data_IF_979770657614
#
_entry.id   IF_979770657614
#
_cell.length_a   1.000
_cell.length_b   1.000
_cell.length_c   1.000
_cell.angle_alpha   90.00
_cell.angle_beta   90.00
_cell.angle_gamma   90.00
#
_symmetry.space_group_name_H-M   'P 1'
#
loop_
_entity.id
_entity.type
_entity.pdbx_description
1 polymer ?
#
# COMPACT_ATOMS: atom_id res chain seq x y z
N UNK A 1 1.45 -17.69 4.14
CA UNK A 1 1.18 -17.06 2.61
C UNK A 1 0.70 -15.91 2.63
N UNK A 2 1.22 -14.77 1.50
CA UNK A 2 1.16 -13.67 1.99
C UNK A 2 -0.60 -13.92 1.05
N UNK A 3 -1.41 -13.08 1.23
CA UNK A 3 -2.74 -12.64 0.99
C UNK A 3 -2.89 -11.27 0.45
N UNK A 4 -4.10 -11.05 -1.10
CA UNK A 4 -4.76 -9.28 -0.79
C UNK A 4 -5.23 -9.09 0.56
N UNK A 5 -4.91 -7.52 0.36
CA UNK A 5 -5.55 -7.15 1.55
C UNK A 5 -6.45 -6.74 1.71
N UNK A 6 -7.38 -7.20 0.32
CA UNK A 6 -9.10 -6.99 0.08
C UNK A 6 -9.82 -7.65 1.18
N UNK A 7 -9.89 -8.74 1.26
CA UNK A 7 -10.72 -9.59 2.35
C UNK A 7 -10.87 -8.96 3.71
N UNK A 8 -9.03 -8.85 4.49
CA UNK A 8 -8.91 -8.30 5.78
C UNK A 8 -9.62 -6.90 5.92
N UNK A 9 -9.44 -5.76 5.04
CA UNK A 9 -10.64 -4.29 4.72
C UNK A 9 -11.93 -4.83 4.74
N UNK A 10 -12.57 -5.90 4.02
CA UNK A 10 -13.69 -5.52 4.27
C UNK A 10 -14.03 -5.53 5.56
N UNK A 11 -13.93 -7.25 5.90
CA UNK A 11 -13.93 -7.37 7.72
C UNK A 11 -13.91 -6.33 8.73
N UNK A 12 -12.31 -5.47 8.36
CA UNK A 12 -12.31 -3.98 8.95
C UNK A 12 -13.22 -2.94 8.75
N UNK A 13 -13.38 -2.66 7.62
CA UNK A 13 -14.73 -1.86 7.46
C UNK A 13 -16.05 -2.57 8.20
N UNK A 14 -16.45 -3.65 8.06
CA UNK A 14 -17.37 -4.09 8.44
C UNK A 14 -17.43 -4.13 10.55
N UNK A 15 -16.27 -4.53 10.81
CA UNK A 15 -16.34 -4.43 11.98
C UNK A 15 -15.32 -3.05 12.79
N UNK A 16 -15.39 -2.07 12.14
CA UNK A 16 -15.09 -0.75 12.64
C UNK A 16 -13.60 -0.94 12.78
N UNK A 17 -12.76 -1.30 12.80
CA UNK A 17 -11.64 -1.01 13.11
C UNK A 17 -10.51 -0.53 11.67
N UNK A 18 -9.28 -0.36 12.23
CA UNK A 18 -8.16 -0.16 11.16
C UNK A 18 -7.64 -1.28 11.20
N UNK A 19 -6.63 -2.02 9.79
CA UNK A 19 -5.54 -2.75 9.32
C UNK A 19 -4.43 -2.01 9.19
N UNK A 20 -3.18 -2.24 10.71
CA UNK A 20 -2.37 -1.39 10.17
C UNK A 20 -1.36 -1.78 9.03
N UNK A 21 -1.00 -0.61 8.73
CA UNK A 21 0.08 -0.59 7.54
C UNK A 21 1.88 -0.16 7.83
N UNK A 22 2.44 -1.08 7.84
CA UNK A 22 3.79 -0.54 8.60
C UNK A 22 5.12 -0.63 7.79
N UNK A 23 5.40 -0.07 7.23
CA UNK A 23 7.04 0.00 6.34
C UNK A 23 8.33 -0.82 6.35
N UNK A 24 8.50 -1.50 5.98
CA UNK A 24 9.86 -2.12 6.37
C UNK A 24 10.87 -1.99 5.50
N UNK A 25 11.86 -1.90 6.13
CA UNK A 25 13.46 -1.63 5.16
C UNK A 25 13.91 -2.55 5.36
N UNK A 26 14.18 -3.76 6.44
CA UNK A 26 14.99 -4.93 6.84
C UNK A 26 14.45 -6.27 7.15
N UNK A 27 15.22 -7.15 7.58
CA UNK A 27 14.73 -8.44 7.93
C UNK A 27 14.02 -8.36 9.43
N UNK A 28 14.93 -7.13 10.38
CA UNK A 28 14.82 -7.20 11.84
C UNK A 28 13.58 -6.09 11.85
N UNK A 29 13.02 -5.31 11.08
CA UNK A 29 11.46 -4.16 10.69
C UNK A 29 10.30 -5.54 10.72
N UNK A 30 10.60 -6.37 9.42
CA UNK A 30 10.10 -7.17 9.05
C UNK A 30 9.40 -8.40 10.37
N UNK A 31 10.54 -8.92 11.17
CA UNK A 31 10.04 -9.66 11.81
C UNK A 31 9.75 -9.26 13.12
N UNK A 32 10.10 -8.36 13.68
CA UNK A 32 9.21 -7.77 14.88
C UNK A 32 7.45 -7.20 14.43
N UNK A 33 7.50 -6.98 13.35
CA UNK A 33 5.96 -6.48 13.00
C UNK A 33 5.41 -8.10 12.78
N UNK A 34 5.73 -8.80 12.14
CA UNK A 34 4.95 -10.26 12.27
C UNK A 34 5.13 -10.96 12.86
N UNK A 35 6.07 -11.33 13.85
CA UNK A 35 5.52 -11.65 15.21
C UNK A 35 4.93 -10.66 16.39
N UNK A 36 4.66 -9.62 16.58
CA UNK A 36 3.63 -8.39 16.90
C UNK A 36 2.59 -9.21 16.27
N UNK A 37 2.06 -8.87 15.27
CA UNK A 37 0.84 -9.32 14.46
C UNK A 37 0.48 -10.97 14.85
N UNK A 38 1.23 -11.96 15.08
CA UNK A 38 0.91 -13.48 14.84
C UNK A 38 0.58 -13.19 16.42
N UNK A 39 1.49 -12.61 17.63
CA UNK A 39 0.72 -12.47 18.66
C UNK A 39 -0.56 -11.87 19.59
N UNK A 40 -0.62 -10.65 18.48
CA UNK A 40 -2.23 -10.44 18.75
C UNK A 40 -3.45 -10.71 18.02
N UNK A 41 -2.83 -11.63 17.35
CA UNK A 41 -3.98 -12.16 15.96
C UNK A 41 -4.34 -10.99 15.21
N UNK A 42 -3.80 -10.05 14.89
CA UNK A 42 -4.03 -8.92 14.34
C UNK A 42 -3.37 -9.09 12.18
N UNK A 43 -4.52 -8.75 11.71
CA UNK A 43 -3.79 -9.07 9.95
C UNK A 43 -3.06 -7.77 10.11
N UNK A 44 -2.21 -7.80 9.22
CA UNK A 44 -0.98 -6.73 9.14
C UNK A 44 -0.54 -6.09 7.48
N UNK A 45 -0.53 -5.33 7.07
CA UNK A 45 -0.04 -4.71 5.78
C UNK A 45 1.50 -4.15 5.95
N UNK A 46 2.50 -5.07 5.30
CA UNK A 46 4.03 -4.75 5.37
C UNK A 46 3.65 -3.78 4.00
N UNK A 47 3.95 -2.64 4.21
CA UNK A 47 4.46 -1.32 3.34
C UNK A 47 6.20 -1.47 2.75
N UNK A 48 5.99 -1.35 1.53
CA UNK A 48 7.94 -1.20 0.85
C UNK A 48 7.45 0.03 0.15
N UNK A 49 8.23 0.97 0.02
CA UNK A 49 8.42 2.16 -0.96
C UNK A 49 9.56 1.77 -2.26
N UNK A 50 9.22 2.38 -3.03
CA UNK A 50 10.39 1.68 -3.82
C UNK A 50 11.56 2.44 -3.22
N UNK A 51 11.84 3.35 -2.69
CA UNK A 51 13.32 3.23 -2.52
C UNK A 51 14.12 2.22 -1.06
N UNK A 52 13.06 2.00 0.07
CA UNK A 52 12.76 0.29 0.44
C UNK A 52 13.28 -0.64 0.09
N UNK A 53 12.59 -1.24 -1.81
CA UNK A 53 12.54 -2.09 -2.35
C UNK A 53 13.97 -1.93 -3.20
N UNK A 54 14.47 -0.56 -3.30
CA UNK A 54 16.12 -0.75 -4.16
C UNK A 54 17.09 -0.97 -2.79
N UNK A 55 16.93 -0.48 -1.49
CA UNK A 55 17.46 -0.54 -0.29
C UNK A 55 17.71 -2.36 -0.28
N UNK A 56 16.98 -2.72 -0.30
CA UNK A 56 16.77 -4.31 0.00
C UNK A 56 17.25 -5.20 -1.21
N UNK A 57 17.68 -4.34 -2.38
CA UNK A 57 18.10 -5.25 -3.33
C UNK A 57 17.20 -5.88 -4.44
N UNK A 58 16.00 -4.89 -4.21
CA UNK A 58 14.90 -5.53 -5.08
C UNK A 58 13.84 -6.49 -4.71
N UNK A 59 12.84 -5.90 -5.28
CA UNK A 59 11.18 -6.34 -5.04
C UNK A 59 10.97 -7.84 -5.45
N UNK A 60 12.22 -8.81 -5.53
CA UNK A 60 11.99 -10.35 -5.57
C UNK A 60 12.70 -10.89 -4.38
N UNK A 61 13.60 -9.43 -3.89
CA UNK A 61 14.56 -9.92 -2.58
C UNK A 61 13.59 -9.81 -1.48
N UNK A 62 12.85 -8.60 -1.39
CA UNK A 62 11.95 -8.50 -0.69
C UNK A 62 10.84 -9.85 -0.56
N UNK A 63 10.08 -9.94 -1.41
CA UNK A 63 8.97 -11.21 -1.50
C UNK A 63 9.71 -12.35 -0.58
N UNK A 64 10.94 -13.03 -1.36
CA UNK A 64 12.07 -14.01 -0.90
C UNK A 64 11.89 -13.97 0.21
N UNK A 65 12.72 -13.14 1.36
CA UNK A 65 12.70 -12.71 2.68
C UNK A 65 11.32 -12.79 3.36
N UNK A 66 10.04 -11.89 2.67
CA UNK A 66 8.77 -12.09 3.56
C UNK A 66 8.02 -13.49 3.79
N UNK A 67 8.23 -14.23 2.54
CA UNK A 67 7.76 -15.54 2.42
C UNK A 67 8.56 -16.27 3.40
N UNK A 68 9.58 -16.09 2.91
CA UNK A 68 10.90 -17.22 3.87
C UNK A 68 10.39 -17.25 5.76
N UNK A 69 10.21 -15.68 5.89
CA UNK A 69 9.97 -15.58 7.16
C UNK A 69 8.46 -16.08 8.01
N UNK A 70 7.60 -15.88 6.87
CA UNK A 70 5.90 -16.07 6.96
C UNK A 70 6.30 -17.92 7.71
N UNK A 71 7.01 -18.46 6.51
CA UNK A 71 6.75 -20.00 6.90
C UNK A 71 8.07 -20.31 8.00
N UNK A 72 8.77 -19.75 8.39
CA UNK A 72 9.89 -20.46 9.40
C UNK A 72 9.39 -19.45 10.98
N UNK A 73 8.54 -18.17 10.68
CA UNK A 73 7.91 -18.01 12.07
C UNK A 73 6.50 -18.61 12.21
N UNK A 74 5.86 -19.47 11.15
CA UNK A 74 4.88 -19.96 11.33
C UNK A 74 4.06 -18.97 11.41
N UNK A 75 3.68 -18.12 10.66
CA UNK A 75 2.28 -16.66 10.68
C UNK A 75 1.17 -17.38 10.00
N UNK A 76 0.36 -17.45 11.05
CA UNK A 76 -0.73 -18.14 10.33
C UNK A 76 -1.95 -16.68 10.39
N UNK A 77 -2.11 -15.53 10.88
CA UNK A 77 -2.60 -13.94 10.76
C UNK A 77 -2.25 -13.87 9.36
N UNK A 78 -3.30 -12.87 8.56
CA UNK A 78 -3.36 -12.53 7.68
C UNK A 78 -2.44 -11.30 7.29
N UNK A 79 -1.52 -11.71 6.19
CA UNK A 79 -0.38 -10.78 6.06
C UNK A 79 -0.21 -10.23 4.49
N UNK A 80 -0.34 -8.85 3.96
CA UNK A 80 -0.22 -8.31 2.88
C UNK A 80 1.12 -7.84 2.69
N UNK A 81 1.83 -7.83 1.20
CA UNK A 81 2.84 -7.39 1.15
C UNK A 81 2.59 -6.19 0.13
N UNK A 82 2.74 -5.28 0.48
CA UNK A 82 2.36 -3.92 -0.63
C UNK A 82 2.77 -2.65 -1.05
N UNK A 83 3.12 -2.53 -2.07
CA UNK A 83 4.13 -1.43 -2.78
C UNK A 83 3.24 0.09 -2.16
N UNK A 84 3.98 0.65 -1.55
CA UNK A 84 3.61 1.94 -0.79
C UNK A 84 4.42 3.12 -1.84
N UNK A 85 2.99 3.88 -2.22
CA UNK A 85 3.63 5.08 -3.04
C UNK A 85 3.68 5.23 -4.41
N UNK A 86 3.63 3.92 -5.16
CA UNK A 86 4.43 3.46 -6.00
C UNK A 86 3.89 4.29 -7.35
N UNK A 87 5.42 4.01 -8.43
CA UNK A 87 5.13 4.32 -9.72
C UNK A 87 3.84 3.70 -10.45
N UNK A 88 3.62 3.90 -11.80
CA UNK A 88 2.95 2.94 -12.67
C UNK A 88 3.98 2.13 -12.68
N UNK A 89 5.27 1.51 -13.45
CA UNK A 89 6.11 0.90 -13.65
C UNK A 89 6.31 0.19 -12.14
N UNK A 90 6.58 1.06 -11.17
CA UNK A 90 7.13 0.54 -9.84
C UNK A 90 6.18 -0.63 -9.79
N UNK A 91 4.62 -0.60 -10.10
CA UNK A 91 3.27 -1.13 -9.53
C UNK A 91 3.71 -2.38 -9.98
N UNK A 92 3.35 -2.37 -11.70
CA UNK A 92 3.75 -3.65 -12.82
C UNK A 92 4.97 -4.11 -12.31
N UNK A 93 6.37 -3.72 -11.60
CA UNK A 93 7.37 -4.17 -11.67
C UNK A 93 7.19 -5.46 -10.32
N UNK A 94 6.10 -5.16 -9.14
CA UNK A 94 5.77 -5.35 -7.59
C UNK A 94 5.36 -6.49 -8.10
N UNK A 95 4.02 -6.57 -8.75
CA UNK A 95 2.98 -7.45 -9.46
C UNK A 95 3.79 -8.76 -9.86
N UNK A 96 5.08 -8.68 -10.43
CA UNK A 96 5.62 -9.33 -11.33
C UNK A 96 6.53 -9.96 -10.40
N UNK A 97 7.25 -9.64 -9.59
CA UNK A 97 7.67 -9.60 -8.41
C UNK A 97 6.84 -10.71 -7.76
N UNK A 98 5.83 -10.16 -6.96
CA UNK A 98 5.01 -11.11 -6.33
C UNK A 98 4.68 -10.99 -5.12
N UNK A 99 4.29 -9.34 -5.02
CA UNK A 99 3.32 -8.74 -4.59
C UNK A 99 2.08 -8.95 -4.09
N UNK A 100 1.11 -8.75 -3.03
CA UNK A 100 0.02 -9.62 -2.96
C UNK A 100 -1.08 -8.17 -2.91
N UNK A 101 -0.59 -6.71 -2.63
CA UNK A 101 -0.78 -5.69 -2.77
C UNK A 101 0.02 -4.54 -3.45
N UNK A 102 -0.65 -3.61 -4.11
CA UNK A 102 0.01 -2.66 -4.24
C UNK A 102 -0.50 -1.43 -4.47
N UNK A 103 0.14 0.04 -4.67
CA UNK A 103 -0.58 1.52 -4.97
C UNK A 103 -0.01 1.68 -5.81
N UNK A 104 -0.62 2.39 -6.60
CA UNK A 104 -0.36 3.53 -7.61
C UNK A 104 -0.69 4.62 -7.40
N UNK A 105 0.24 5.74 -7.05
CA UNK A 105 0.27 6.99 -6.76
C UNK A 105 -0.10 8.04 -8.10
N UNK A 106 -1.21 8.07 -8.56
CA UNK A 106 -1.85 8.61 -9.40
C UNK A 106 -1.86 10.59 -9.31
N UNK A 107 -1.31 10.36 -8.15
CA UNK A 107 -1.83 12.23 -7.64
C UNK A 107 -0.91 13.18 -8.62
N UNK A 108 -0.11 12.79 -9.13
CA UNK A 108 0.92 13.71 -10.03
C UNK A 108 0.85 13.83 -11.47
N UNK A 109 -0.40 12.97 -11.95
CA UNK A 109 -0.99 12.79 -13.47
C UNK A 109 -2.08 13.56 -13.22
N UNK A 110 -2.63 14.49 -14.47
CA UNK A 110 -4.01 15.19 -14.80
C UNK A 110 -4.93 13.49 -14.41
N UNK A 111 -6.25 13.89 -13.81
CA UNK A 111 -6.85 13.33 -13.96
C UNK A 111 -7.40 11.98 -14.68
N UNK A 112 -7.04 12.67 -16.06
CA UNK A 112 -8.03 11.62 -16.89
C UNK A 112 -6.96 9.95 -17.13
N UNK A 113 -5.23 10.78 -16.95
CA UNK A 113 -3.96 9.84 -17.49
C UNK A 113 -4.30 9.21 -15.81
N UNK A 114 -4.30 9.96 -14.52
CA UNK A 114 -4.15 8.81 -13.44
C UNK A 114 -5.86 7.42 -13.83
N UNK A 115 -6.69 7.86 -14.54
CA UNK A 115 -7.93 6.98 -14.23
C UNK A 115 -7.28 6.06 -15.24
N UNK A 116 -6.80 6.13 -16.58
CA UNK A 116 -6.31 5.52 -17.25
C UNK A 116 -5.54 4.41 -17.05
N UNK A 117 -4.32 4.64 -16.54
CA UNK A 117 -3.36 4.14 -16.04
C UNK A 117 -3.96 2.94 -14.68
N UNK A 118 -4.74 3.51 -13.72
CA UNK A 118 -5.58 2.91 -12.66
C UNK A 118 -6.52 1.92 -13.00
N UNK A 119 -7.04 1.84 -14.31
CA UNK A 119 -7.94 1.16 -15.09
C UNK A 119 -7.40 -0.29 -15.65
N UNK A 120 -5.83 0.69 -16.11
CA UNK A 120 -5.41 -0.93 -16.84
C UNK A 120 -4.77 -1.75 -15.46
N UNK A 121 -3.96 -0.99 -14.53
CA UNK A 121 -3.78 -1.77 -13.40
C UNK A 121 -5.20 -2.73 -12.43
N UNK A 122 -6.36 -2.10 -12.74
CA UNK A 122 -7.48 -2.58 -11.86
C UNK A 122 -7.60 -3.86 -12.60
N UNK A 123 -7.33 -4.15 -13.79
CA UNK A 123 -7.80 -5.45 -15.05
C UNK A 123 -6.18 -6.11 -14.87
N UNK A 124 -5.17 -5.66 -14.75
CA UNK A 124 -4.31 -6.64 -14.11
C UNK A 124 -4.08 -7.33 -12.72
N UNK A 125 -4.58 -6.65 -11.98
CA UNK A 125 -4.62 -7.07 -10.90
C UNK A 125 -5.77 -8.10 -10.05
N UNK A 126 -6.62 -7.56 -10.81
CA UNK A 126 -7.87 -8.73 -10.74
C UNK A 126 -7.93 -9.55 -11.31
N UNK A 127 -7.03 -9.95 -12.43
CA UNK A 127 -6.51 -11.52 -13.02
C UNK A 127 -5.50 -11.99 -11.76
N UNK A 128 -4.96 -11.46 -11.21
CA UNK A 128 -3.95 -11.94 -10.19
C UNK A 128 -4.57 -12.24 -8.94
N UNK A 129 -5.28 -11.55 -8.79
CA UNK A 129 -6.17 -11.73 -7.25
C UNK A 129 -5.54 -10.85 -6.39
N UNK A 130 -5.02 -9.51 -6.87
CA UNK A 130 -3.95 -8.60 -5.86
C UNK A 130 -4.92 -7.25 -5.47
N UNK A 131 -4.36 -6.80 -4.50
CA UNK A 131 -5.10 -5.56 -4.59
C UNK A 131 -4.94 -4.61 -4.77
N UNK A 132 -5.37 -3.43 -5.39
CA UNK A 132 -4.88 -2.49 -5.88
C UNK A 132 -5.36 -1.25 -4.94
N UNK A 133 -4.35 -0.21 -4.82
CA UNK A 133 -4.95 1.29 -4.18
C UNK A 133 -4.87 2.10 -4.98
N UNK A 134 -5.53 3.58 -5.35
CA UNK A 134 -5.33 4.76 -6.33
C UNK A 134 -5.03 5.68 -5.48
N UNK A 135 -4.41 6.89 -5.61
CA UNK A 135 -4.53 8.63 -5.07
C UNK A 135 -5.04 9.10 -5.92
N UNK A 136 -5.87 10.01 -5.25
CA UNK A 136 -6.37 11.23 -5.58
C UNK A 136 -6.29 12.51 -4.67
N UNK A 137 -5.68 14.10 -5.22
CA UNK A 137 -4.88 14.80 -4.61
C UNK A 137 -4.12 14.42 -4.16
N UNK A 138 -3.44 15.38 -3.33
CA UNK A 138 -1.58 15.43 -2.93
C UNK A 138 -1.75 15.30 -1.39
N UNK A 139 -1.58 14.40 -1.04
CA UNK A 139 -0.60 13.75 0.85
C UNK A 139 0.58 15.05 0.94
N UNK A 140 0.20 15.99 1.94
CA UNK A 140 1.54 16.96 1.92
C UNK A 140 1.95 16.67 2.77
N UNK A 141 3.53 17.23 2.87
CA UNK A 141 4.67 16.26 3.31
C UNK A 141 5.94 15.88 2.92
N UNK A 142 7.02 15.58 2.89
CA UNK A 142 7.80 14.72 2.37
C UNK A 142 7.69 13.13 2.81
N UNK A 143 7.84 12.57 1.43
CA UNK A 143 8.04 10.89 1.88
C UNK A 143 9.25 10.21 0.75
N UNK A 144 9.77 9.29 1.31
CA UNK A 144 10.63 8.94 -0.20
C UNK A 144 11.43 9.93 -1.02
N UNK A 145 11.60 11.35 -0.29
CA UNK A 145 12.30 12.37 -1.50
C UNK A 145 10.86 13.15 -1.90
N UNK A 146 10.33 12.79 -1.99
CA UNK A 146 8.93 13.42 -2.69
C UNK A 146 8.26 14.44 -1.87
N UNK A 147 8.42 15.89 -2.38
CA UNK A 147 7.36 16.61 -1.28
C UNK A 147 5.78 16.54 -2.15
N UNK A 148 4.65 16.98 -1.39
CA UNK A 148 3.40 16.67 -1.68
C UNK A 148 3.35 18.27 -1.65
N UNK A 149 2.26 19.03 -2.26
CA UNK A 149 1.54 20.17 -1.44
C UNK A 149 0.60 19.81 -0.95
N UNK A 150 -0.17 19.06 -0.46
CA UNK A 150 -1.20 18.62 0.15
C UNK A 150 -2.85 19.15 -0.22
N UNK A 151 -2.66 18.89 -1.73
CA UNK A 151 -4.12 19.37 -2.24
C UNK A 151 -5.10 18.63 -1.71
N UNK A 152 -6.41 18.99 -1.39
CA UNK A 152 -7.47 17.96 -1.36
C UNK A 152 -8.11 17.82 -2.34
N UNK A 153 -9.00 16.36 -2.26
CA UNK A 153 -9.03 15.49 -3.42
C UNK A 153 -10.40 16.14 -3.84
N UNK A 154 -10.59 16.21 -5.22
CA UNK A 154 -11.99 17.15 -5.56
C UNK A 154 -13.26 15.36 -5.68
N UNK A 155 -14.13 15.05 -4.45
CA UNK A 155 -15.09 13.81 -4.66
C UNK A 155 -15.36 13.76 -5.83
N UNK A 156 -15.69 14.62 -6.43
CA UNK A 156 -15.98 13.84 -8.19
C UNK A 156 -14.74 12.79 -8.66
N UNK A 157 -13.71 13.29 -8.93
CA UNK A 157 -12.54 12.33 -8.98
C UNK A 157 -12.08 10.65 -8.14
N UNK A 158 -12.65 11.14 -6.68
CA UNK A 158 -12.82 10.58 -6.07
C UNK A 158 -13.34 9.09 -6.68
N UNK A 159 -14.75 9.67 -6.68
CA UNK A 159 -15.62 9.05 -7.41
C UNK A 159 -15.40 8.35 -9.04
N UNK A 160 -14.83 8.56 -9.49
CA UNK A 160 -14.20 8.39 -10.92
C UNK A 160 -13.31 7.42 -10.68
N UNK A 161 -12.08 7.46 -9.82
CA UNK A 161 -11.33 6.10 -9.32
C UNK A 161 -12.37 4.81 -9.08
N UNK A 162 -12.82 5.52 -8.01
CA UNK A 162 -13.48 4.76 -7.07
C UNK A 162 -13.94 3.54 -7.78
N UNK A 163 -15.55 4.16 -8.77
CA UNK A 163 -15.94 3.19 -9.63
C UNK A 163 -15.03 2.58 -10.77
N UNK A 164 -13.82 2.45 -10.60
CA UNK A 164 -12.89 1.65 -11.70
C UNK A 164 -12.63 0.22 -10.92
N UNK A 165 -13.23 0.12 -9.78
CA UNK A 165 -13.26 -0.96 -9.06
C UNK A 165 -11.88 -0.97 -8.21
N UNK A 166 -11.23 -0.16 -7.57
CA UNK A 166 -9.86 -0.43 -6.96
C UNK A 166 -10.45 -0.53 -5.48
N UNK A 167 -9.50 -1.30 -5.00
CA UNK A 167 -10.02 -2.38 -3.04
C UNK A 167 -9.62 -1.17 -2.09
N UNK A 168 -8.54 0.16 -2.24
CA UNK A 168 -8.55 1.07 -1.46
C UNK A 168 -8.60 2.18 -2.30
N UNK A 169 -8.99 3.45 -1.83
CA UNK A 169 -8.22 4.60 -1.91
C UNK A 169 -7.84 5.74 -1.30
N UNK A 170 -6.81 6.11 -1.63
CA UNK A 170 -5.82 7.25 -0.73
C UNK A 170 -6.94 8.71 -1.39
N UNK A 171 -7.26 9.34 -0.71
CA UNK A 171 -7.76 10.49 -0.97
C UNK A 171 -6.91 12.05 0.20
N UNK A 172 -6.40 12.62 -0.50
CA UNK A 172 -5.97 14.19 0.02
C UNK A 172 -7.14 15.05 0.86
N UNK A 173 -7.15 14.62 2.16
CA UNK A 173 -8.12 15.37 2.92
C UNK A 173 -7.64 16.57 3.78
N UNK A 174 -6.25 17.02 3.77
CA UNK A 174 -5.67 17.83 4.18
C UNK A 174 -4.28 17.10 4.99
N UNK A 175 -4.51 15.86 5.25
CA UNK A 175 -3.83 15.07 5.54
C UNK A 175 -1.90 15.15 5.34
N UNK A 176 -1.47 15.21 6.15
CA UNK A 176 0.26 15.60 5.48
C UNK A 176 1.31 14.21 6.22
N UNK A 177 1.97 13.74 5.50
CA UNK A 177 2.77 12.52 5.65
C UNK A 177 3.78 13.54 7.20
N UNK A 178 4.50 12.84 8.07
CA UNK A 178 5.43 13.50 8.84
C UNK A 178 4.78 13.05 10.28
N UNK A 179 5.86 13.40 10.99
CA UNK A 179 5.38 12.72 12.81
C UNK A 179 4.03 13.60 13.28
N UNK A 180 3.36 13.48 13.78
CA UNK A 180 2.09 13.76 14.14
C UNK A 180 2.24 13.97 15.64
N UNK A 181 3.10 13.99 16.28
CA UNK A 181 3.66 14.57 17.65
C UNK A 181 3.91 15.88 17.50
N UNK A 182 4.22 16.36 16.17
CA UNK A 182 4.84 17.94 15.72
C UNK A 182 3.52 18.37 14.96
N UNK A 183 2.43 17.81 14.56
CA UNK A 183 1.46 17.98 13.54
C UNK A 183 0.31 18.23 14.19
N UNK A 184 0.17 19.14 14.20
CA UNK A 184 -1.12 19.26 15.52
C UNK A 184 -2.20 18.26 14.47
N UNK A 185 -3.05 17.82 15.96
CA UNK A 185 -4.50 17.31 15.49
C UNK A 185 -5.33 17.28 14.27
N UNK A 186 -4.54 15.95 13.92
CA UNK A 186 -5.23 15.33 12.38
C UNK A 186 -6.87 14.84 12.91
#
# INVERSE_FOLDING_TARGET
MLVSAEEMLKKAKAGHYAVGQFNINNLEWTKSILLTAQELKSPVILGVSEGAGKYMCGYKTVVGMVNGMLEELKITVPVALHLDHGSYEGAKACIEAGFSSVMFDGSHYPIEENVEKTKELVGICKEKGISLEAEVGAIGGEEDGVIGAGECADPKECKMVADLGVTMLAAGIGNIHGCLLYTSDA
#
